data_IF_546757465131
#
_entry.id   IF_546757465131
#
_cell.length_a   1.000
_cell.length_b   1.000
_cell.length_c   1.000
_cell.angle_alpha   90.00
_cell.angle_beta   90.00
_cell.angle_gamma   90.00
#
_symmetry.space_group_name_H-M   'P 1'
#
loop_
_entity.id
_entity.type
_entity.pdbx_description
1 polymer ?
#
# COMPACT_ATOMS: atom_id res chain seq x y z
N UNK A 1 -14.73 16.49 -8.28
CA UNK A 1 -13.90 15.19 -8.48
C UNK A 1 -14.67 13.91 -8.85
N UNK A 2 -14.73 13.88 -10.30
CA UNK A 2 -15.14 12.52 -11.29
C UNK A 2 -14.32 11.26 -10.84
N UNK A 3 -15.13 10.26 -10.50
CA UNK A 3 -14.81 9.02 -9.75
C UNK A 3 -15.26 7.75 -10.77
N UNK A 4 -14.46 6.98 -11.11
CA UNK A 4 -14.79 5.52 -12.03
C UNK A 4 -14.31 4.92 -11.69
N UNK A 5 -15.51 4.07 -11.13
CA UNK A 5 -15.48 2.82 -10.38
C UNK A 5 -15.93 1.52 -11.40
N UNK A 6 -15.02 0.22 -11.05
CA UNK A 6 -15.09 -0.69 -11.97
C UNK A 6 -14.74 -2.09 -11.60
N UNK A 7 -15.00 -2.97 -11.85
CA UNK A 7 -14.64 -4.34 -11.52
C UNK A 7 -13.96 -4.81 -13.05
N UNK A 8 -12.73 -5.13 -12.22
CA UNK A 8 -11.73 -5.63 -13.16
C UNK A 8 -12.16 -6.84 -13.14
N UNK A 9 -12.36 -7.43 -15.23
CA UNK A 9 -12.14 -8.67 -15.51
C UNK A 9 -11.03 -9.06 -16.22
N UNK A 10 -10.94 -10.31 -15.82
CA UNK A 10 -9.66 -10.97 -16.63
C UNK A 10 -9.42 -12.58 -16.09
N UNK A 11 -8.39 -13.05 -16.10
CA UNK A 11 -7.79 -14.05 -15.65
C UNK A 11 -7.45 -14.58 -14.67
N UNK A 12 -7.54 -15.75 -13.89
CA UNK A 12 -7.01 -15.95 -12.64
C UNK A 12 -5.80 -16.22 -12.13
N UNK A 13 -4.86 -16.23 -13.34
CA UNK A 13 -3.37 -15.81 -12.39
C UNK A 13 -3.49 -14.40 -12.29
N UNK A 14 -4.02 -13.49 -12.84
CA UNK A 14 -4.09 -12.28 -13.36
C UNK A 14 -4.58 -11.66 -11.55
N UNK A 15 -5.80 -12.42 -11.11
CA UNK A 15 -5.86 -11.93 -10.10
C UNK A 15 -5.02 -12.57 -9.11
N UNK A 16 -4.65 -13.32 -9.22
CA UNK A 16 -3.16 -14.06 -8.11
C UNK A 16 -2.61 -13.05 -8.12
N UNK A 17 -1.74 -12.50 -9.50
CA UNK A 17 -0.91 -11.49 -9.38
C UNK A 17 -0.87 -10.59 -8.81
N UNK A 18 -2.29 -9.82 -8.72
CA UNK A 18 -2.72 -8.51 -7.86
C UNK A 18 -3.15 -9.10 -6.19
N UNK A 19 -3.37 -10.29 -6.00
CA UNK A 19 -3.34 -10.73 -4.84
C UNK A 19 -2.27 -10.79 -3.63
N UNK A 20 -0.86 -11.26 -4.78
CA UNK A 20 0.57 -10.63 -4.35
C UNK A 20 0.80 -9.32 -4.62
N UNK A 21 0.21 -8.58 -4.85
CA UNK A 21 0.75 -7.32 -4.95
C UNK A 21 -0.05 -6.30 -3.14
N UNK A 22 -1.38 -6.69 -3.76
CA UNK A 22 -2.28 -6.48 -2.28
C UNK A 22 -1.43 -6.83 -0.60
N UNK A 23 -0.57 -8.13 -0.78
CA UNK A 23 0.10 -8.67 0.31
C UNK A 23 1.35 -8.29 0.52
N UNK A 24 1.77 -7.57 -0.81
CA UNK A 24 3.26 -7.04 -0.24
C UNK A 24 2.83 -5.38 0.32
N UNK A 25 1.89 -4.76 -0.39
CA UNK A 25 1.46 -3.38 -0.01
C UNK A 25 1.27 -3.68 1.45
N UNK A 26 0.33 -4.89 2.26
CA UNK A 26 0.24 -5.16 3.38
C UNK A 26 1.65 -5.31 4.30
N UNK A 27 1.89 -5.92 3.54
CA UNK A 27 3.63 -6.68 4.64
C UNK A 27 4.65 -4.89 4.73
N UNK A 28 4.76 -4.19 3.60
CA UNK A 28 5.23 -2.39 3.65
C UNK A 28 5.07 -1.95 4.79
N UNK A 29 3.71 -1.66 4.95
CA UNK A 29 2.72 -0.90 5.54
C UNK A 29 2.49 -1.84 7.01
N UNK A 30 3.13 -3.06 7.45
CA UNK A 30 3.22 -3.39 9.26
C UNK A 30 4.63 -3.02 8.86
N UNK A 31 5.58 -3.65 8.18
CA UNK A 31 7.41 -3.29 8.13
C UNK A 31 7.15 -1.80 8.85
N UNK A 32 6.82 -0.54 8.12
CA UNK A 32 6.66 0.75 8.65
C UNK A 32 6.44 0.77 10.26
N UNK A 33 5.03 0.22 10.42
CA UNK A 33 4.72 0.36 11.25
C UNK A 33 5.26 -0.11 12.92
N UNK A 34 6.38 -1.35 12.28
CA UNK A 34 6.78 -2.13 12.87
C UNK A 34 8.07 -1.05 13.80
N UNK A 35 8.79 -0.65 12.32
CA UNK A 35 9.72 0.10 12.09
C UNK A 35 9.52 1.60 13.01
N UNK A 36 8.45 2.26 12.84
CA UNK A 36 8.38 3.61 14.01
C UNK A 36 8.03 2.75 15.35
N UNK A 37 7.75 1.77 15.99
CA UNK A 37 7.30 1.06 17.41
C UNK A 37 8.86 1.08 17.76
N UNK A 38 9.89 0.37 16.72
CA UNK A 38 10.89 0.20 17.49
C UNK A 38 12.18 1.33 17.40
N UNK A 39 11.89 2.33 16.71
CA UNK A 39 12.70 3.60 16.75
C UNK A 39 11.80 4.74 17.26
N UNK A 40 12.53 5.64 17.98
CA UNK A 40 12.13 6.79 18.46
C UNK A 40 12.26 8.27 17.51
N UNK A 41 11.41 9.26 17.49
CA UNK A 41 11.15 10.40 16.62
C UNK A 41 10.95 9.92 15.29
N UNK A 42 10.87 8.80 14.25
CA UNK A 42 10.27 8.08 12.99
C UNK A 42 9.46 9.42 12.93
N UNK A 43 9.26 9.70 11.79
CA UNK A 43 8.39 10.81 11.21
C UNK A 43 7.81 10.46 9.73
N UNK A 44 6.88 10.82 9.24
CA UNK A 44 6.41 10.70 7.65
C UNK A 44 7.61 10.08 6.54
N UNK A 45 8.24 11.01 6.81
CA UNK A 45 9.94 10.62 5.91
C UNK A 45 10.44 9.75 5.56
N UNK A 46 10.63 9.70 7.05
CA UNK A 46 11.46 8.44 7.63
C UNK A 46 11.14 7.25 7.24
N UNK A 47 9.48 6.92 6.78
CA UNK A 47 8.75 5.70 6.95
C UNK A 47 8.51 5.98 5.09
N UNK A 48 8.43 6.75 4.49
CA UNK A 48 8.67 6.81 2.88
C UNK A 48 9.91 6.09 2.57
N UNK A 49 11.62 6.75 2.81
CA UNK A 49 12.66 6.42 2.91
C UNK A 49 12.65 4.77 3.00
N UNK A 50 12.27 4.34 4.69
CA UNK A 50 11.91 2.85 4.72
C UNK A 50 11.30 2.08 3.43
N UNK A 51 10.60 2.36 2.78
CA UNK A 51 10.24 2.02 1.90
C UNK A 51 10.89 1.09 0.50
N UNK A 52 12.07 2.24 0.60
CA UNK A 52 13.23 1.93 -0.28
C UNK A 52 14.01 1.30 0.13
N UNK A 53 14.32 1.01 1.64
CA UNK A 53 15.12 -0.48 2.57
C UNK A 53 14.96 -1.56 2.30
N UNK A 54 13.28 -1.32 2.63
CA UNK A 54 12.50 -2.52 2.15
C UNK A 54 12.85 -3.50 1.14
N UNK A 55 12.80 -2.72 -0.10
CA UNK A 55 13.07 -3.06 -1.39
C UNK A 55 13.98 -3.67 -2.14
N UNK A 56 15.19 -3.06 -1.52
CA UNK A 56 16.33 -3.15 -1.64
C UNK A 56 17.09 -4.62 -0.78
N UNK A 57 16.03 -4.84 0.26
CA UNK A 57 16.93 -5.89 0.98
C UNK A 57 16.49 -7.41 0.39
N UNK A 58 17.79 -7.79 0.36
CA UNK A 58 17.49 -9.62 -0.03
C UNK A 58 16.41 -10.63 0.80
N UNK A 59 16.06 -9.94 1.88
CA UNK A 59 15.19 -11.46 2.88
C UNK A 59 13.74 -10.93 1.96
N UNK A 60 13.31 -10.14 1.20
CA UNK A 60 12.29 -9.38 0.64
C UNK A 60 12.40 -9.09 -0.74
N UNK A 61 12.79 -9.66 -1.31
CA UNK A 61 12.99 -9.67 -2.95
C UNK A 61 11.17 -9.46 -3.58
N UNK A 62 10.47 -9.92 -3.48
CA UNK A 62 9.00 -9.68 -3.48
C UNK A 62 8.70 -7.95 -3.26
N UNK A 63 9.44 -7.41 -2.55
CA UNK A 63 8.93 -6.03 -2.17
C UNK A 63 9.46 -4.90 -3.10
N UNK A 64 10.30 -5.54 -4.15
CA UNK A 64 10.96 -4.70 -5.42
C UNK A 64 9.80 -4.63 -6.39
N UNK A 65 8.88 -5.70 -6.52
CA UNK A 65 8.28 -6.04 -7.47
C UNK A 65 7.11 -4.69 -7.46
N UNK A 66 6.79 -4.52 -6.23
CA UNK A 66 5.91 -3.42 -5.92
C UNK A 66 6.15 -2.29 -6.89
N UNK A 67 5.40 -1.16 -7.20
CA UNK A 67 5.96 -0.04 -8.15
C UNK A 67 6.31 0.71 -6.85
N UNK A 68 7.26 1.53 -6.73
CA UNK A 68 7.49 2.33 -5.99
C UNK A 68 6.37 3.66 -5.06
N UNK A 69 5.56 4.06 -6.05
CA UNK A 69 4.36 4.98 -6.03
C UNK A 69 3.24 4.05 -4.69
N UNK A 70 3.25 2.54 -5.11
CA UNK A 70 2.74 1.77 -4.33
C UNK A 70 3.02 1.50 -2.77
N UNK A 71 4.15 1.25 -2.74
CA UNK A 71 5.33 1.00 -1.61
C UNK A 71 4.95 2.49 -0.62
N UNK A 72 5.33 3.97 -1.31
CA UNK A 72 5.06 5.04 -0.33
C UNK A 72 3.81 5.47 0.03
N UNK A 73 2.47 4.77 -0.85
CA UNK A 73 1.11 4.86 -0.29
C UNK A 73 1.06 4.06 1.08
N UNK A 74 1.72 2.89 0.64
CA UNK A 74 1.57 1.80 2.23
C UNK A 74 2.56 2.21 3.09
N UNK A 75 3.68 3.17 3.19
CA UNK A 75 3.76 3.83 3.91
C UNK A 75 3.01 4.99 4.64
N UNK A 76 2.43 6.00 3.92
CA UNK A 76 1.72 7.05 4.19
C UNK A 76 0.53 6.26 4.81
N UNK A 77 -0.22 5.06 4.56
CA UNK A 77 -1.36 4.39 5.33
C UNK A 77 -0.68 4.66 7.03
N UNK A 78 0.62 3.76 6.71
CA UNK A 78 1.31 3.55 8.31
C UNK A 78 1.03 4.87 8.85
N UNK A 79 1.47 5.82 8.21
CA UNK A 79 1.82 7.28 8.98
C UNK A 79 0.57 7.62 9.14
N UNK A 80 -0.32 7.47 8.16
CA UNK A 80 -2.10 8.13 8.81
C UNK A 80 -2.41 7.41 9.82
N UNK A 81 -2.33 6.34 10.58
CA UNK A 81 -2.82 5.44 11.38
C UNK A 81 -2.14 6.19 12.78
N UNK A 82 -0.71 6.09 12.84
CA UNK A 82 -0.04 6.46 13.45
C UNK A 82 -0.34 8.19 14.13
N UNK A 83 -0.17 9.12 13.10
CA UNK A 83 -0.39 10.61 12.94
C UNK A 83 -2.27 10.81 13.66
N UNK A 84 -3.12 10.06 13.58
CA UNK A 84 -4.33 10.09 14.13
C UNK A 84 -4.46 9.73 15.55
N UNK A 85 -3.61 8.12 16.11
CA UNK A 85 -3.12 8.41 17.08
C UNK A 85 -2.84 9.36 17.84
N UNK A 86 -1.68 9.90 17.82
CA UNK A 86 -1.55 11.13 17.76
C UNK A 86 -2.21 12.29 18.66
N UNK A 87 -2.72 12.42 17.17
CA UNK A 87 -4.25 13.43 17.31
C UNK A 87 -5.11 13.19 18.11
N UNK A 88 -5.43 11.60 18.40
CA UNK A 88 -6.46 11.31 19.35
C UNK A 88 -6.24 11.60 20.75
N UNK A 89 -4.79 11.61 20.90
CA UNK A 89 -4.21 11.59 22.82
C UNK A 89 -4.12 13.06 22.49
N UNK A 90 -3.47 13.91 21.90
CA UNK A 90 -3.48 15.55 22.03
C UNK A 90 -4.72 15.98 22.13
N UNK A 91 -5.92 15.69 21.39
CA UNK A 91 -6.90 16.15 21.49
C UNK A 91 -8.12 15.31 22.89
N UNK A 92 -7.35 14.57 23.56
CA UNK A 92 -7.74 14.27 24.77
C UNK A 92 -9.04 13.04 24.29
N UNK A 93 -9.53 12.23 23.30
CA UNK A 93 -10.37 11.97 23.05
C UNK A 93 -10.64 10.25 23.62
N UNK A 94 -11.96 10.20 24.22
CA UNK A 94 -11.91 9.00 25.32
C UNK A 94 -12.37 7.93 24.88
N UNK A 95 -11.99 6.38 24.62
CA UNK A 95 -11.99 5.55 23.49
C UNK A 95 -11.64 5.61 22.33
N UNK A 96 -11.12 6.56 21.90
CA UNK A 96 -10.95 6.35 20.44
C UNK A 96 -9.41 7.06 19.73
N UNK A 97 -8.30 6.40 21.08
CA UNK A 97 -6.81 6.82 21.07
C UNK A 97 -6.58 5.72 20.29
N UNK A 98 -6.77 4.23 20.68
CA UNK A 98 -6.40 3.16 19.90
C UNK A 98 -5.38 3.38 19.21
N UNK A 99 -4.23 2.41 19.64
CA UNK A 99 -3.20 1.96 18.93
C UNK A 99 -2.86 1.61 17.77
N UNK A 100 -2.04 2.08 17.08
CA UNK A 100 -2.39 1.48 15.40
C UNK A 100 -1.49 -0.18 15.73
N UNK A 101 -2.65 -1.19 14.84
CA UNK A 101 -2.29 -2.42 14.94
C UNK A 101 -1.52 -2.66 13.60
N UNK A 102 -1.18 -3.85 13.39
CA UNK A 102 -0.55 -4.52 12.10
C UNK A 102 -2.07 -4.73 11.77
N UNK A 103 -2.54 -4.64 10.65
CA UNK A 103 -3.18 -5.46 9.38
C UNK A 103 -3.03 -6.49 8.84
N UNK A 104 -3.98 -7.79 9.09
CA UNK A 104 -4.25 -8.69 9.46
C UNK A 104 -4.75 -9.20 7.50
N UNK A 105 -4.72 -10.43 7.43
CA UNK A 105 -5.41 -10.40 5.86
C UNK A 105 -6.86 -10.60 5.76
N UNK A 106 -7.34 -9.86 5.10
CA UNK A 106 -8.98 -9.20 5.03
C UNK A 106 -9.28 -9.04 3.66
N UNK A 107 -10.68 -9.45 3.24
CA UNK A 107 -10.99 -9.31 2.34
C UNK A 107 -11.30 -8.14 1.58
N UNK A 108 -11.13 -6.75 1.98
CA UNK A 108 -11.11 -5.40 2.19
C UNK A 108 -9.37 -5.36 1.61
N UNK A 109 -8.65 -5.72 1.74
CA UNK A 109 -7.61 -5.36 1.64
C UNK A 109 -7.41 -4.56 0.52
N UNK A 110 -6.81 -3.50 0.07
CA UNK A 110 -6.33 -2.57 -1.36
C UNK A 110 -4.59 -2.50 -1.38
N UNK A 111 -4.24 -1.76 -2.67
CA UNK A 111 -2.98 -1.52 -2.79
C UNK A 111 -2.94 -0.41 -3.70
N UNK A 112 -3.03 0.81 -3.71
CA UNK A 112 -3.32 2.04 -4.47
C UNK A 112 -1.90 2.58 -5.09
N UNK A 113 -2.10 3.07 -6.03
CA UNK A 113 -1.29 3.49 -7.48
C UNK A 113 -1.55 4.83 -7.37
N UNK A 114 -0.67 5.93 -7.19
CA UNK A 114 -0.60 7.06 -7.67
C UNK A 114 -0.60 7.40 -8.68
N UNK A 115 0.04 7.73 -9.58
CA UNK A 115 0.87 8.35 -11.08
C UNK A 115 1.74 7.62 -11.88
N UNK A 116 2.15 5.77 -11.12
CA UNK A 116 2.80 4.94 -12.15
C UNK A 116 2.31 3.46 -11.40
N UNK A 117 2.66 2.61 -12.29
CA UNK A 117 2.38 1.24 -12.18
C UNK A 117 1.53 0.51 -12.35
N UNK A 118 0.24 1.73 -13.22
CA UNK A 118 -0.65 1.34 -14.18
C UNK A 118 -0.88 2.32 -15.08
N UNK A 119 -1.39 1.72 -16.66
CA UNK A 119 -1.61 2.41 -17.85
C UNK A 119 -2.81 2.59 -18.23
N UNK A 120 -3.78 3.21 -18.23
CA UNK A 120 -5.73 3.54 -18.89
C UNK A 120 -5.78 3.23 -20.47
N UNK A 121 -6.26 2.73 -20.92
CA UNK A 121 -6.11 2.79 -22.43
C UNK A 121 -7.10 3.98 -23.09
N UNK A 122 -6.63 4.67 -23.99
CA UNK A 122 -7.26 5.91 -24.58
C UNK A 122 -9.30 5.93 -24.44
N UNK A 123 -9.81 4.54 -24.83
CA UNK A 123 -10.94 4.04 -24.77
C UNK A 123 -11.38 4.06 -23.20
N UNK A 124 -10.68 4.54 -22.32
CA UNK A 124 -10.92 3.97 -20.28
C UNK A 124 -11.75 2.41 -20.68
N UNK A 125 -11.27 1.42 -21.31
CA UNK A 125 -11.94 0.30 -21.20
C UNK A 125 -11.19 -0.71 -20.77
N UNK A 126 -9.83 -0.43 -20.68
CA UNK A 126 -8.93 -1.17 -20.13
C UNK A 126 -7.66 -0.78 -19.51
N UNK A 127 -7.38 -1.53 -18.17
CA UNK A 127 -5.92 -1.36 -17.32
C UNK A 127 -5.28 -2.09 -17.24
N UNK A 128 -3.85 -1.99 -17.62
CA UNK A 128 -2.33 -2.07 -17.23
C UNK A 128 -2.02 -2.21 -16.54
N UNK A 129 -1.44 -2.96 -15.50
CA UNK A 129 -0.56 -2.74 -14.57
C UNK A 129 0.41 -3.08 -15.44
N UNK A 130 1.92 -2.57 -14.64
CA UNK A 130 3.05 -2.02 -15.17
C UNK A 130 4.35 -2.22 -13.98
N UNK A 131 3.73 -3.19 -12.68
CA UNK A 131 4.88 -3.27 -12.21
C UNK A 131 5.75 -4.43 -12.44
N UNK A 132 6.23 -4.69 -11.20
CA UNK A 132 6.89 -6.16 -11.26
C UNK A 132 5.94 -7.53 -10.96
N UNK A 133 5.10 -7.25 -10.68
CA UNK A 133 4.06 -8.39 -9.95
C UNK A 133 3.19 -8.70 -11.74
N UNK A 134 3.27 -7.91 -13.03
CA UNK A 134 3.34 -8.39 -14.26
C UNK A 134 1.34 -8.97 -14.16
N UNK A 135 1.09 -8.50 -13.63
CA UNK A 135 -0.66 -9.00 -13.57
C UNK A 135 -1.23 -8.68 -14.67
N UNK A 136 -0.84 -7.91 -15.73
CA UNK A 136 -1.46 -7.32 -17.24
C UNK A 136 -2.63 -6.48 -17.10
N UNK A 137 -3.09 -7.05 -18.25
CA UNK A 137 -4.21 -6.18 -18.53
C UNK A 137 -5.24 -6.83 -18.13
N UNK A 138 -6.48 -5.96 -17.86
CA UNK A 138 -7.89 -5.80 -17.20
C UNK A 138 -8.62 -4.98 -18.19
N UNK A 139 -9.83 -5.49 -18.43
CA UNK A 139 -11.29 -5.01 -18.70
C UNK A 139 -11.61 -4.12 -17.76
N UNK A 140 -11.91 -3.06 -17.49
CA UNK A 140 -12.86 -2.70 -16.84
C UNK A 140 -14.32 -2.58 -16.57
#
# INVERSE_FOLDING_TARGET
>A
MLVFESKLEGMQQQYDALDEAIRTARFIRNSCLKYWQENSGIGRYDLSKYCAVLANCPDFPWAKKLNSMARQASAERAWSSIARFYDNCQKKLAGKKGYPKFKKHQTQASVEYKTSGWKLSEDRRYLTFTDGFEAGTFKL
#
